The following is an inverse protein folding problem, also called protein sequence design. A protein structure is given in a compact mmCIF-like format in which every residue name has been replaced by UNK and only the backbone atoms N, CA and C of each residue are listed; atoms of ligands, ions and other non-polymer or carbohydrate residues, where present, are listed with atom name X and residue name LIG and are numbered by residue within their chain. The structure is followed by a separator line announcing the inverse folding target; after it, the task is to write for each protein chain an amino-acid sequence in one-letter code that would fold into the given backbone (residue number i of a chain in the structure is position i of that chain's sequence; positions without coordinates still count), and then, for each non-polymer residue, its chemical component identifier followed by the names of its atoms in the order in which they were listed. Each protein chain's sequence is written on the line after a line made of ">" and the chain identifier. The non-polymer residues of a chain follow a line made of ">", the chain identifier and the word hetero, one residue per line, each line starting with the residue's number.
data_IF_115788997281
#
_entry.id   IF_115788997281
#
_cell.length_a   1.000
_cell.length_b   1.000
_cell.length_c   1.000
_cell.angle_alpha   90.00
_cell.angle_beta   90.00
_cell.angle_gamma   90.00
#
_symmetry.space_group_name_H-M   'P 1'
#
loop_
_entity.id
_entity.type
_entity.pdbx_description
1 polymer ?
#
# COMPACT_ATOMS: atom_id res chain seq x y z
N UNK A 1 0.75 4.73 -36.42
CA UNK A 1 0.11 4.80 -34.95
C UNK A 1 -0.39 3.60 -34.64
N UNK A 2 -0.39 2.23 -34.96
CA UNK A 2 0.00 1.11 -34.53
C UNK A 2 1.20 0.71 -33.55
N UNK A 3 2.06 0.86 -34.67
CA UNK A 3 3.40 0.29 -33.73
C UNK A 3 4.44 1.52 -32.07
N UNK A 4 3.59 2.40 -32.52
CA UNK A 4 3.83 3.40 -31.50
C UNK A 4 3.40 3.07 -30.22
N UNK A 5 1.95 2.46 -30.45
CA UNK A 5 0.81 1.76 -29.20
C UNK A 5 1.49 0.69 -29.25
N UNK A 6 2.11 -0.05 -29.11
CA UNK A 6 2.34 -1.74 -29.16
C UNK A 6 3.89 -1.43 -28.44
N UNK A 7 4.90 -0.68 -28.83
CA UNK A 7 6.00 -0.66 -28.10
C UNK A 7 5.76 0.22 -26.52
N UNK A 8 5.04 1.23 -27.01
CA UNK A 8 4.33 1.78 -25.65
C UNK A 8 4.06 0.36 -24.79
N UNK A 9 3.54 -0.18 -25.03
CA UNK A 9 2.54 -1.46 -24.42
C UNK A 9 3.69 -2.19 -24.09
N UNK A 10 4.19 -2.81 -24.82
CA UNK A 10 5.87 -3.87 -24.35
C UNK A 10 6.61 -3.17 -23.06
N UNK A 11 6.78 -1.48 -23.12
CA UNK A 11 7.78 -1.25 -22.25
C UNK A 11 7.05 -0.65 -21.27
N UNK A 12 5.67 -1.14 -20.82
CA UNK A 12 5.13 -0.74 -19.58
C UNK A 12 4.88 0.62 -19.73
N UNK A 13 5.05 1.48 -20.53
CA UNK A 13 4.48 3.18 -20.96
C UNK A 13 2.66 3.17 -20.99
N UNK A 14 2.03 1.97 -21.25
CA UNK A 14 0.23 2.45 -20.76
C UNK A 14 -0.40 1.42 -19.67
N UNK A 15 0.80 1.20 -19.05
CA UNK A 15 0.81 0.83 -17.48
C UNK A 15 0.41 1.97 -16.59
N UNK A 16 -0.80 2.22 -15.90
CA UNK A 16 -0.96 3.47 -15.15
C UNK A 16 -0.09 3.23 -13.85
N UNK A 17 0.55 1.75 -13.50
CA UNK A 17 1.51 1.82 -12.31
C UNK A 17 2.93 1.96 -12.29
N UNK A 18 3.20 1.93 -13.86
CA UNK A 18 4.98 2.20 -14.37
C UNK A 18 5.16 3.87 -14.32
N UNK A 19 6.37 4.07 -13.51
CA UNK A 19 6.94 5.03 -13.93
C UNK A 19 7.21 4.56 -15.44
N UNK A 20 7.46 5.55 -16.43
CA UNK A 20 8.51 5.43 -17.71
C UNK A 20 8.84 6.83 -17.98
N UNK A 21 10.17 6.38 -18.94
CA UNK A 21 10.35 8.13 -19.77
C UNK A 21 10.83 7.21 -21.06
N UNK A 22 10.04 7.85 -21.97
CA UNK A 22 10.44 7.60 -23.44
C UNK A 22 10.92 8.69 -23.72
N UNK A 23 12.30 8.65 -24.96
CA UNK A 23 12.83 9.97 -25.68
C UNK A 23 12.75 9.80 -27.17
N UNK A 24 12.19 10.38 -27.87
CA UNK A 24 12.39 10.20 -29.14
C UNK A 24 12.77 11.94 -29.97
N UNK A 25 13.35 11.54 -31.19
CA UNK A 25 14.03 12.39 -31.91
C UNK A 25 12.54 13.81 -32.53
N UNK A 26 12.65 14.76 -32.63
CA UNK A 26 11.68 15.30 -33.15
C UNK A 26 11.31 15.63 -34.27
N UNK A 27 10.07 15.17 -35.02
CA UNK A 27 9.39 14.53 -36.15
C UNK A 27 9.58 15.60 -37.33
N UNK A 28 10.16 15.65 -38.20
CA UNK A 28 10.38 17.01 -39.33
C UNK A 28 8.83 17.17 -39.67
N UNK A 29 8.06 16.42 -39.67
CA UNK A 29 6.69 17.05 -40.40
C UNK A 29 5.42 16.92 -39.40
N UNK A 30 4.15 17.72 -39.45
CA UNK A 30 3.19 17.82 -39.01
C UNK A 30 1.95 16.82 -38.14
N UNK A 31 2.57 15.78 -39.18
CA UNK A 31 1.77 14.26 -39.10
C UNK A 31 2.79 13.57 -37.87
N UNK A 32 3.92 13.32 -37.89
CA UNK A 32 4.51 12.64 -37.07
C UNK A 32 4.47 13.74 -35.28
N UNK A 33 4.32 15.06 -35.83
CA UNK A 33 4.20 15.95 -34.37
C UNK A 33 2.82 15.49 -33.91
N UNK A 34 1.76 15.97 -34.74
CA UNK A 34 0.75 15.22 -34.06
C UNK A 34 0.66 13.87 -33.38
N UNK A 35 1.00 12.84 -34.41
CA UNK A 35 0.90 11.39 -33.54
C UNK A 35 2.02 11.41 -32.20
N UNK A 36 3.05 12.32 -32.59
CA UNK A 36 3.36 11.88 -30.96
C UNK A 36 2.68 12.56 -29.72
N UNK A 37 2.29 14.03 -30.08
CA UNK A 37 1.42 14.72 -28.71
C UNK A 37 0.20 13.69 -28.63
N UNK A 38 -0.83 12.83 -29.56
CA UNK A 38 -1.57 12.29 -29.42
C UNK A 38 -1.07 10.87 -28.18
N UNK A 39 -0.11 10.80 -28.10
CA UNK A 39 0.38 9.68 -27.15
C UNK A 39 1.33 10.45 -26.10
N UNK A 40 1.29 11.71 -25.79
CA UNK A 40 1.48 12.33 -24.74
C UNK A 40 3.14 12.40 -24.85
N UNK A 41 3.65 12.51 -25.83
CA UNK A 41 5.01 12.99 -26.14
C UNK A 41 4.80 14.45 -25.87
N UNK A 42 5.75 15.59 -25.49
CA UNK A 42 6.10 16.80 -25.70
C UNK A 42 7.34 17.33 -26.19
N UNK A 43 7.67 18.26 -26.65
CA UNK A 43 8.98 18.86 -27.04
C UNK A 43 9.68 18.78 -25.48
N UNK A 44 11.16 19.12 -25.40
CA UNK A 44 12.14 19.07 -24.46
C UNK A 44 14.00 19.07 -25.41
N UNK A 45 13.74 20.83 -25.36
CA UNK A 45 14.73 20.78 -26.01
C UNK A 45 14.73 20.34 -27.87
N UNK A 46 15.91 19.49 -27.63
CA UNK A 46 15.68 18.89 -29.26
C UNK A 46 15.44 17.53 -29.39
N UNK A 47 14.56 17.12 -28.81
CA UNK A 47 13.49 15.59 -28.50
C UNK A 47 12.21 15.68 -28.09
N UNK A 48 11.43 14.88 -28.27
CA UNK A 48 10.03 14.41 -27.70
C UNK A 48 10.68 13.90 -26.54
N UNK A 49 10.07 14.10 -25.51
CA UNK A 49 9.75 13.27 -23.87
C UNK A 49 8.62 12.94 -23.99
N UNK A 50 8.24 11.87 -23.56
CA UNK A 50 7.26 11.02 -22.59
C UNK A 50 7.55 10.87 -21.12
N UNK A 51 6.77 11.55 -20.11
CA UNK A 51 6.95 10.72 -18.82
C UNK A 51 5.85 10.85 -18.00
N UNK A 52 5.88 9.54 -17.86
CA UNK A 52 4.35 8.83 -16.96
C UNK A 52 4.95 8.84 -15.33
N UNK A 53 4.40 9.29 -14.61
CA UNK A 53 4.84 9.50 -13.07
C UNK A 53 3.12 8.39 -12.66
N UNK A 54 3.38 7.11 -11.83
CA UNK A 54 2.23 6.27 -11.84
C UNK A 54 1.50 7.52 -10.89
N UNK A 55 -0.19 7.09 -11.33
CA UNK A 55 -1.12 7.71 -10.56
C UNK A 55 -1.13 7.38 -9.25
N UNK A 56 -0.99 8.52 -7.93
CA UNK A 56 -1.61 8.64 -6.57
C UNK A 56 -2.60 7.15 -6.15
N UNK A 57 -1.81 6.43 -5.98
CA UNK A 57 -3.34 5.56 -5.28
C UNK A 57 -3.32 5.15 -3.51
N UNK A 58 -3.89 4.76 -3.02
CA UNK A 58 -4.12 4.95 -1.73
C UNK A 58 -2.95 4.07 -0.84
N UNK A 59 -2.65 2.96 -1.81
CA UNK A 59 -1.24 2.54 -1.12
C UNK A 59 0.00 3.08 -1.33
N UNK A 60 0.22 4.05 -2.06
CA UNK A 60 1.38 4.97 -2.42
C UNK A 60 1.27 5.54 -1.74
N UNK A 61 -0.03 6.47 -1.27
CA UNK A 61 -0.49 7.62 -0.40
C UNK A 61 0.48 7.10 1.39
N UNK A 62 -0.64 5.71 1.64
CA UNK A 62 -0.30 5.68 2.79
C UNK A 62 1.64 4.90 2.80
N UNK A 63 2.74 4.48 1.77
CA UNK A 63 3.43 4.70 1.82
C UNK A 63 4.61 5.91 2.17
N UNK A 64 4.09 6.87 1.32
CA UNK A 64 4.49 8.64 1.39
C UNK A 64 4.48 8.72 2.93
N UNK A 65 3.11 8.40 3.48
CA UNK A 65 2.72 8.77 4.87
C UNK A 65 3.41 8.44 5.45
N UNK A 66 3.90 7.42 5.68
CA UNK A 66 4.72 5.98 6.26
C UNK A 66 5.90 6.79 6.40
N UNK A 67 6.86 6.88 4.83
CA UNK A 67 8.46 7.27 5.10
C UNK A 67 8.30 8.75 5.69
N UNK A 68 7.42 9.06 5.89
CA UNK A 68 7.64 10.69 6.07
C UNK A 68 7.98 10.61 7.79
N UNK A 69 7.03 9.81 8.39
CA UNK A 69 6.68 9.70 9.54
C UNK A 69 7.49 8.86 10.94
N UNK A 70 8.05 7.68 10.30
CA UNK A 70 8.29 6.44 10.35
C UNK A 70 9.92 6.53 10.51
N UNK A 71 10.72 6.57 11.83
CA UNK A 71 12.48 6.28 12.04
C UNK A 71 12.47 4.91 11.56
N UNK A 72 14.14 4.75 11.04
CA UNK A 72 14.70 3.25 11.24
C UNK A 72 14.80 2.35 11.92
N UNK A 73 14.91 1.37 12.60
CA UNK A 73 15.46 0.89 13.48
C UNK A 73 13.82 0.51 14.85
N UNK A 74 13.12 0.80 14.18
CA UNK A 74 11.64 0.16 14.71
C UNK A 74 11.35 -1.03 14.86
N UNK A 75 10.25 -1.66 15.26
CA UNK A 75 9.58 -2.37 14.71
C UNK A 75 8.11 -2.59 14.28
N UNK A 76 7.97 -3.17 13.08
CA UNK A 76 6.82 -2.87 12.11
C UNK A 76 6.17 -3.63 11.64
N UNK A 77 4.62 -3.69 11.72
CA UNK A 77 3.62 -4.30 11.24
C UNK A 77 3.37 -4.45 10.61
N UNK A 78 2.98 -5.79 9.55
CA UNK A 78 2.56 -5.53 7.92
C UNK A 78 1.02 -6.89 8.69
N UNK A 79 -0.10 -6.24 9.07
CA UNK A 79 -1.18 -6.80 9.37
C UNK A 79 -2.28 -7.96 8.59
N UNK A 80 -1.57 -7.84 6.82
CA UNK A 80 -2.48 -8.60 6.30
C UNK A 80 -1.32 -8.28 4.70
N UNK A 81 -0.32 -9.38 5.33
CA UNK A 81 0.52 -9.34 4.42
C UNK A 81 0.62 -9.76 2.84
N UNK A 82 -0.19 -10.70 2.29
CA UNK A 82 -0.64 -10.89 1.68
C UNK A 82 0.53 -11.57 0.60
N UNK A 83 0.99 -11.03 -0.69
CA UNK A 83 2.13 -11.01 -1.49
C UNK A 83 3.48 -10.23 -0.95
N UNK A 84 3.27 -9.85 0.33
CA UNK A 84 4.63 -9.08 0.64
C UNK A 84 4.83 -8.15 0.46
N UNK A 85 4.42 -7.41 -0.91
CA UNK A 85 4.79 -5.98 -1.39
C UNK A 85 4.63 -5.10 -0.05
N UNK A 86 3.76 -4.73 0.65
CA UNK A 86 3.65 -3.48 2.07
C UNK A 86 5.14 -3.83 3.20
N UNK A 87 5.28 -5.48 3.40
CA UNK A 87 5.83 -6.27 4.24
C UNK A 87 7.77 -5.86 3.67
N UNK A 88 7.71 -5.88 2.53
CA UNK A 88 8.98 -5.67 1.68
C UNK A 88 9.14 -3.64 2.09
N UNK A 89 8.30 -3.09 1.68
CA UNK A 89 8.37 -1.40 2.13
C UNK A 89 8.98 -1.24 3.43
N UNK A 90 8.22 -1.74 4.25
CA UNK A 90 8.27 -2.05 5.41
C UNK A 90 9.50 -2.20 5.90
N UNK A 91 10.00 -3.61 5.49
CA UNK A 91 11.61 -3.37 5.42
C UNK A 91 12.67 -2.58 4.94
N UNK A 92 12.23 -1.80 3.95
CA UNK A 92 12.98 -0.94 3.80
C UNK A 92 13.28 0.12 4.48
N UNK A 93 11.78 0.72 5.07
CA UNK A 93 11.99 1.78 6.11
C UNK A 93 12.57 1.25 7.53
N UNK A 94 12.62 -0.16 7.71
CA UNK A 94 12.72 -0.77 8.87
C UNK A 94 14.82 -0.72 8.55
N UNK A 95 14.94 -0.60 8.00
CA UNK A 95 16.68 -0.75 7.71
C UNK A 95 16.68 -1.74 8.56
N UNK A 96 18.33 -2.05 8.49
CA UNK A 96 19.05 -3.22 8.92
C UNK A 96 18.85 -3.84 10.27
N UNK A 97 18.81 -1.96 10.99
CA UNK A 97 18.36 -2.26 12.86
C UNK A 97 16.78 -2.57 12.84
N UNK A 98 15.91 -2.85 12.10
CA UNK A 98 14.45 -2.67 12.47
C UNK A 98 14.09 -4.38 12.51
N UNK A 99 12.97 -4.01 12.59
CA UNK A 99 12.42 -6.00 12.75
C UNK A 99 11.10 -5.60 11.84
N UNK A 100 10.38 -6.34 10.93
CA UNK A 100 9.69 -6.09 10.35
C UNK A 100 8.33 -7.76 10.47
N UNK A 101 7.43 -7.43 10.90
CA UNK A 101 6.39 -8.92 11.46
C UNK A 101 5.05 -8.65 10.03
N UNK A 102 5.65 -9.74 9.20
CA UNK A 102 4.17 -10.10 8.65
C UNK A 102 2.94 -11.02 8.71
N UNK A 103 1.53 -10.57 8.71
CA UNK A 103 1.14 -11.50 9.04
C UNK A 103 -0.38 -12.12 8.24
N UNK A 104 -0.52 -13.17 7.97
CA UNK A 104 -1.99 -13.50 7.44
C UNK A 104 -2.22 -14.96 7.77
N UNK A 105 -3.65 -14.96 7.65
CA UNK A 105 -4.20 -16.26 7.96
C UNK A 105 -4.16 -17.20 6.60
N UNK A 106 -3.43 -17.09 5.31
CA UNK A 106 -3.20 -17.84 4.50
C UNK A 106 -1.84 -18.04 4.58
N UNK A 107 -1.74 -19.95 4.40
CA UNK A 107 -0.12 -20.30 4.31
C UNK A 107 0.46 -20.15 3.16
N UNK A 108 -0.28 -19.78 1.67
CA UNK A 108 0.43 -19.48 0.77
C UNK A 108 1.01 -17.77 0.71
N UNK A 109 0.26 -16.71 1.65
CA UNK A 109 0.20 -15.60 1.31
C UNK A 109 1.62 -15.17 2.32
N UNK A 110 1.58 -16.20 3.40
CA UNK A 110 3.35 -16.15 4.34
C UNK A 110 4.34 -16.69 3.47
N UNK A 111 4.23 -17.95 2.61
CA UNK A 111 4.86 -18.60 1.96
C UNK A 111 5.84 -17.51 1.08
N UNK A 112 4.81 -16.73 -0.02
CA UNK A 112 5.03 -15.98 -1.06
C UNK A 112 5.82 -14.52 -0.08
N UNK A 113 5.32 -14.31 0.77
CA UNK A 113 6.06 -13.16 1.08
C UNK A 113 7.52 -13.44 2.15
N UNK A 114 7.39 -14.62 2.41
CA UNK A 114 8.71 -14.59 3.01
C UNK A 114 9.72 -15.17 2.24
N UNK A 115 9.22 -15.98 0.68
CA UNK A 115 10.23 -15.66 -0.63
C UNK A 115 10.85 -14.49 -0.79
N UNK A 116 9.90 -13.89 -1.00
CA UNK A 116 9.88 -12.31 -1.72
C UNK A 116 11.02 -11.60 -0.80
N UNK A 117 10.93 -11.60 0.69
CA UNK A 117 11.57 -10.94 1.68
C UNK A 117 12.96 -11.68 1.30
N UNK A 118 13.42 -12.81 1.18
CA UNK A 118 14.48 -13.87 1.33
C UNK A 118 14.97 -13.27 -0.19
N UNK A 119 14.03 -13.64 -1.42
CA UNK A 119 15.21 -12.75 -2.97
C UNK A 119 15.50 -11.37 -3.06
N UNK A 120 14.82 -10.73 -1.78
CA UNK A 120 15.19 -9.12 -1.71
C UNK A 120 16.54 -9.17 -0.48
N UNK A 121 16.55 -9.68 0.10
CA UNK A 121 17.49 -9.75 1.54
C UNK A 121 17.23 -9.10 1.88
N UNK A 122 16.07 -9.26 2.79
CA UNK A 122 14.97 -8.59 4.06
C UNK A 122 14.95 -9.83 4.66
N UNK A 123 15.70 -11.05 4.96
CA UNK A 123 15.40 -12.52 5.75
C UNK A 123 15.92 -11.94 7.28
N UNK A 124 17.24 -11.07 7.29
CA UNK A 124 17.11 -11.05 8.68
C UNK A 124 16.59 -9.68 9.22
N UNK A 125 15.66 -9.07 8.53
CA UNK A 125 15.20 -7.59 8.83
C UNK A 125 12.94 -8.29 8.92
N UNK A 126 13.17 -9.01 7.99
CA UNK A 126 11.59 -9.35 7.97
C UNK A 126 11.40 -10.38 8.32
N UNK A 127 10.18 -11.24 8.62
CA UNK A 127 9.43 -12.42 8.17
C UNK A 127 8.38 -12.32 8.26
N UNK A 128 7.49 -13.29 7.98
CA UNK A 128 6.12 -13.31 7.55
C UNK A 128 5.65 -15.17 8.76
N UNK A 129 4.18 -14.53 9.25
CA UNK A 129 4.06 -16.30 10.13
C UNK A 129 2.19 -16.05 9.77
N UNK A 130 1.98 -17.59 9.99
CA UNK A 130 0.66 -17.44 9.95
C UNK A 130 -0.07 -17.48 11.25
N UNK A 131 -0.85 -16.54 11.22
CA UNK A 131 -1.05 -16.12 12.28
C UNK A 131 -2.59 -14.87 11.84
N UNK A 132 -3.39 -14.95 12.86
CA UNK A 132 -5.16 -13.86 12.65
C UNK A 132 -4.79 -12.66 13.13
N UNK A 133 -4.54 -11.68 12.38
CA UNK A 133 -4.16 -10.09 13.34
C UNK A 133 -5.22 -9.60 13.84
N UNK A 134 -6.21 -10.08 14.41
CA UNK A 134 -6.76 -9.67 15.88
C UNK A 134 -6.68 -10.45 17.33
N UNK A 135 -5.65 -11.47 16.69
CA UNK A 135 -4.71 -11.78 17.65
C UNK A 135 -3.15 -11.59 17.94
N UNK A 136 -3.14 -10.18 17.52
CA UNK A 136 -1.74 -9.43 17.36
C UNK A 136 -0.81 -9.55 18.77
N UNK A 137 -1.76 -9.05 19.45
CA UNK A 137 -1.27 -9.01 20.93
C UNK A 137 -0.70 -10.34 21.44
N UNK A 138 -0.84 -11.13 20.82
CA UNK A 138 0.17 -12.66 21.22
C UNK A 138 1.40 -12.67 20.58
N UNK A 139 1.77 -11.93 19.48
CA UNK A 139 3.04 -12.02 18.82
C UNK A 139 3.83 -10.55 19.38
N UNK A 140 2.81 -9.39 19.87
CA UNK A 140 3.33 -8.16 20.01
C UNK A 140 2.81 -7.56 21.25
N UNK A 141 4.02 -6.95 21.85
CA UNK A 141 3.71 -6.53 23.28
C UNK A 141 2.98 -5.22 23.05
N UNK A 142 2.13 -4.57 23.95
CA UNK A 142 1.36 -3.41 24.26
C UNK A 142 2.68 -2.51 23.77
N UNK A 143 2.46 -1.48 23.03
CA UNK A 143 3.11 0.01 23.24
C UNK A 143 4.91 -0.03 22.80
N UNK A 144 5.39 -1.40 21.77
CA UNK A 144 6.45 -1.43 21.33
C UNK A 144 6.37 -1.34 20.07
N UNK A 145 5.52 -1.37 18.95
CA UNK A 145 5.01 -1.17 17.72
C UNK A 145 5.02 0.07 17.29
N UNK A 146 6.37 0.42 16.52
CA UNK A 146 6.28 1.97 15.36
C UNK A 146 5.21 2.15 14.39
N UNK A 147 5.09 1.25 13.54
CA UNK A 147 3.83 1.05 12.68
C UNK A 147 3.15 -0.54 12.88
N UNK A 148 1.83 -0.37 12.47
CA UNK A 148 0.83 -1.33 12.06
C UNK A 148 0.15 -0.81 10.37
N UNK A 149 0.37 -1.74 9.65
CA UNK A 149 -0.20 -1.30 8.27
C UNK A 149 -1.27 -2.42 8.59
N UNK A 150 -2.24 -2.41 7.63
CA UNK A 150 -3.40 -2.91 6.99
C UNK A 150 -3.72 -2.36 5.73
N UNK A 151 -3.96 -3.72 4.64
CA UNK A 151 -4.48 -3.36 3.40
C UNK A 151 -5.62 -4.32 2.99
N UNK A 152 -6.65 -4.09 3.91
CA UNK A 152 -7.74 -4.94 3.88
C UNK A 152 -8.15 -4.96 2.42
N UNK A 153 -8.14 -6.12 2.05
CA UNK A 153 -8.28 -6.34 0.34
C UNK A 153 -8.20 -8.02 0.00
N UNK A 154 -8.47 -8.33 -1.00
CA UNK A 154 -8.45 -9.84 -1.11
C UNK A 154 -7.22 -10.11 -1.64
N UNK A 155 -6.56 -11.30 -1.64
CA UNK A 155 -5.60 -12.10 -1.97
C UNK A 155 -5.59 -12.15 -3.63
N UNK A 156 -4.67 -11.10 -4.42
CA UNK A 156 -4.61 -11.24 -5.85
C UNK A 156 -4.60 -12.44 -6.36
N UNK A 157 -5.49 -13.23 -6.54
CA UNK A 157 -5.10 -14.88 -7.22
C UNK A 157 -5.65 -16.19 -6.25
N UNK A 158 -6.24 -15.64 -5.17
CA UNK A 158 -6.77 -16.94 -4.19
C UNK A 158 -7.85 -16.92 -4.96
N UNK A 159 -8.85 -17.68 -4.02
CA UNK A 159 -10.10 -18.29 -4.22
C UNK A 159 -11.22 -17.55 -3.46
N UNK A 160 -11.79 -16.86 -3.53
CA UNK A 160 -12.73 -15.61 -3.36
C UNK A 160 -13.24 -15.65 -1.79
N UNK A 161 -13.15 -16.89 -1.33
CA UNK A 161 -13.83 -17.71 0.03
C UNK A 161 -13.58 -17.16 1.27
N UNK A 162 -12.10 -16.52 1.41
CA UNK A 162 -11.24 -16.10 2.24
C UNK A 162 -10.81 -14.88 2.57
N UNK A 163 -12.27 -13.87 3.42
CA UNK A 163 -11.63 -12.02 2.94
C UNK A 163 -11.77 -11.82 4.83
N UNK A 164 -11.39 -10.48 4.91
CA UNK A 164 -11.23 -9.94 6.48
C UNK A 164 -12.89 -9.62 6.05
N UNK A 165 -13.48 -10.05 7.52
CA UNK A 165 -15.14 -9.60 8.21
C UNK A 165 -15.08 -8.58 8.67
N UNK A 166 -15.95 -7.28 8.94
CA UNK A 166 -15.97 -7.22 10.11
C UNK A 166 -16.28 -7.42 11.49
N UNK A 167 -16.90 -8.38 11.64
CA UNK A 167 -16.19 -8.89 13.26
C UNK A 167 -14.68 -8.75 13.35
N UNK A 168 -13.57 -9.16 12.27
CA UNK A 168 -12.79 -9.16 12.38
C UNK A 168 -11.33 -8.03 12.76
N UNK A 169 -12.20 -7.32 11.71
CA UNK A 169 -11.13 -5.78 11.36
C UNK A 169 -11.02 -4.59 12.39
N UNK A 170 -12.89 -4.26 13.68
CA UNK A 170 -12.41 -3.92 14.21
C UNK A 170 -11.45 -4.27 16.04
N UNK A 171 -11.70 -5.86 15.83
CA UNK A 171 -11.05 -6.21 17.28
C UNK A 171 -9.03 -6.23 16.69
N UNK A 172 -8.83 -6.73 15.40
CA UNK A 172 -7.42 -6.19 14.76
C UNK A 172 -6.97 -5.00 15.21
N UNK A 173 -7.97 -4.01 14.49
CA UNK A 173 -7.65 -2.29 14.72
C UNK A 173 -7.37 -1.81 16.16
N UNK A 174 -8.41 -2.33 16.98
CA UNK A 174 -7.55 -2.49 18.97
C UNK A 174 -6.64 -3.05 19.36
N UNK A 175 -6.44 -3.83 18.36
CA UNK A 175 -4.99 -4.44 18.88
C UNK A 175 -3.62 -3.87 18.35
N UNK A 176 -3.76 -3.30 17.21
CA UNK A 176 -2.90 -3.17 17.03
C UNK A 176 -2.85 -1.37 17.62
N UNK A 177 -3.50 -0.46 17.54
CA UNK A 177 -3.67 0.70 18.71
C UNK A 177 -3.03 0.45 19.96
N UNK A 178 -3.33 -0.79 20.58
CA UNK A 178 -2.66 -1.12 21.38
C UNK A 178 -1.29 -1.28 21.45
N UNK A 179 -0.86 -2.26 20.59
CA UNK A 179 0.54 -2.22 20.37
C UNK A 179 1.40 -1.29 20.20
N UNK A 180 0.89 0.03 19.34
CA UNK A 180 1.41 0.98 18.86
C UNK A 180 2.27 1.50 20.32
N UNK A 181 3.15 2.25 20.45
CA UNK A 181 4.03 2.85 21.40
C UNK A 181 3.58 4.31 20.84
N UNK A 182 3.83 5.27 22.07
CA UNK A 182 3.18 6.65 21.88
C UNK A 182 4.21 7.14 20.46
N UNK A 183 3.66 8.11 19.52
CA UNK A 183 4.08 8.09 18.40
C UNK A 183 4.35 7.47 16.98
N UNK A 184 3.37 6.46 17.44
CA UNK A 184 3.51 5.39 16.42
C UNK A 184 2.43 5.41 15.36
N UNK A 185 2.31 5.15 14.28
CA UNK A 185 1.11 5.28 13.33
C UNK A 185 0.77 3.90 12.91
N UNK A 186 -0.84 3.92 12.80
CA UNK A 186 -2.01 2.78 11.92
C UNK A 186 -2.06 3.50 11.01
N UNK A 187 -1.85 2.32 9.90
CA UNK A 187 -2.35 3.01 8.43
C UNK A 187 -3.30 1.86 8.02
N UNK A 188 -3.92 2.28 7.29
CA UNK A 188 -4.84 1.21 6.96
C UNK A 188 -5.76 1.78 5.59
N UNK A 189 -5.91 0.53 4.74
CA UNK A 189 -6.29 1.39 3.13
C UNK A 189 -7.76 0.36 3.42
N UNK A 190 -9.02 1.16 3.56
CA UNK A 190 -10.37 0.55 3.49
C UNK A 190 -10.95 0.62 2.30
N UNK A 191 -11.34 -0.91 1.73
CA UNK A 191 -11.88 -0.91 0.45
C UNK A 191 -13.38 -1.28 0.70
N UNK A 192 -14.38 -0.93 -0.73
CA UNK A 192 -15.07 -1.44 -0.87
C UNK A 192 -14.99 -1.98 -1.97
N UNK A 193 -16.13 -2.60 -1.67
CA UNK A 193 -16.51 -3.99 -2.70
C UNK A 193 -18.19 -4.38 -2.76
N UNK A 194 -18.52 -4.63 -4.16
CA UNK A 194 -19.95 -5.48 -4.14
C UNK A 194 -20.91 -5.98 -3.13
N UNK A 195 -19.98 -6.87 -2.59
CA UNK A 195 -20.43 -7.38 -1.73
C UNK A 195 -20.11 -7.72 -0.35
N UNK A 196 -18.86 -7.35 0.08
CA UNK A 196 -18.37 -7.33 1.24
C UNK A 196 -17.75 -6.60 2.04
N UNK A 197 -16.83 -5.48 1.58
CA UNK A 197 -15.84 -4.35 2.03
C UNK A 197 -16.97 -3.03 2.38
N UNK A 198 -18.21 -2.75 2.01
CA UNK A 198 -18.99 -1.40 2.43
C UNK A 198 -19.17 -2.13 3.87
N UNK A 199 -19.56 -2.95 4.54
CA UNK A 199 -20.22 -3.01 6.20
C UNK A 199 -18.35 -3.33 6.96
N UNK A 200 -17.57 -3.57 6.41
CA UNK A 200 -16.39 -3.50 6.65
C UNK A 200 -15.53 -2.39 7.01
N UNK A 201 -15.49 -1.39 5.53
CA UNK A 201 -15.40 -0.25 5.70
C UNK A 201 -16.30 0.60 6.88
N UNK A 202 -17.55 0.59 6.89
CA UNK A 202 -18.12 1.34 8.18
C UNK A 202 -17.58 1.23 9.05
N UNK A 203 -17.55 -0.39 9.29
CA UNK A 203 -16.97 -0.14 11.02
C UNK A 203 -15.38 0.12 11.62
N UNK A 204 -14.90 -0.28 10.25
CA UNK A 204 -13.29 0.76 10.60
C UNK A 204 -13.71 2.08 10.53
N UNK A 205 -14.28 2.75 9.44
CA UNK A 205 -14.36 4.39 9.48
C UNK A 205 -15.22 5.12 11.39
N UNK A 206 -16.09 3.96 11.29
CA UNK A 206 -16.43 4.16 13.12
C UNK A 206 -15.73 3.95 14.03
N UNK A 207 -15.39 3.00 14.19
CA UNK A 207 -14.16 2.63 15.14
C UNK A 207 -13.10 4.16 15.42
N UNK A 208 -12.78 4.31 14.18
CA UNK A 208 -12.01 5.42 13.99
C UNK A 208 -12.16 6.72 14.33
N UNK A 209 -13.57 7.28 14.06
CA UNK A 209 -14.59 8.27 14.50
C UNK A 209 -14.46 8.10 16.05
N UNK A 210 -14.89 7.16 16.43
CA UNK A 210 -14.78 6.91 18.19
C UNK A 210 -13.56 7.25 19.45
N UNK A 211 -12.22 7.21 18.40
CA UNK A 211 -11.35 7.50 19.18
C UNK A 211 -11.16 8.73 19.66
N UNK A 212 -10.41 8.71 21.23
CA UNK A 212 -10.51 9.99 21.81
C UNK A 212 -9.52 11.02 21.49
N UNK A 213 -9.60 12.09 20.96
CA UNK A 213 -8.29 13.25 20.88
C UNK A 213 -7.60 13.33 21.46
N UNK A 214 -7.90 12.91 22.94
CA UNK A 214 -6.81 13.03 23.81
C UNK A 214 -5.60 12.14 24.00
N UNK A 215 -5.55 10.73 22.73
CA UNK A 215 -5.02 9.28 22.49
C UNK A 215 -4.58 9.61 21.50
N UNK A 216 -5.42 9.98 20.37
CA UNK A 216 -5.51 9.90 19.18
C UNK A 216 -5.75 10.50 18.56
N UNK A 217 -4.72 10.99 16.99
CA UNK A 217 -5.06 12.16 16.10
C UNK A 217 -5.31 10.72 14.65
N UNK A 218 -6.81 11.23 14.00
CA UNK A 218 -7.43 10.33 12.76
C UNK A 218 -7.27 11.05 11.70
N UNK A 219 -6.88 10.98 10.45
CA UNK A 219 -7.02 11.21 9.23
C UNK A 219 -7.74 10.14 8.92
N UNK A 220 -8.50 10.41 7.41
CA UNK A 220 -8.91 10.11 6.93
C UNK A 220 -9.06 10.86 5.29
N UNK A 221 -8.43 10.07 4.42
CA UNK A 221 -7.84 10.87 2.93
C UNK A 221 -8.74 10.31 2.16
N UNK A 222 -9.64 11.33 1.47
CA UNK A 222 -10.78 10.97 0.07
C UNK A 222 -9.52 11.37 -1.43
N UNK A 223 -10.07 10.85 -2.35
CA UNK A 223 -9.56 11.09 -3.77
C UNK A 223 -11.39 12.22 -4.33
N UNK A 224 -10.75 13.27 -3.89
CA UNK A 224 -12.08 14.24 -4.51
C UNK A 224 -13.10 13.83 -5.42
N UNK A 225 -11.63 13.18 -6.38
CA UNK A 225 -12.69 13.66 -7.93
C UNK A 225 -12.60 11.66 -8.79
N UNK A 226 -12.09 11.00 -7.89
CA UNK A 226 -12.13 9.48 -7.51
C UNK A 226 -13.82 9.05 -7.70
N UNK A 227 -14.33 7.38 -7.62
CA UNK A 227 -15.52 7.16 -7.55
C UNK A 227 -15.30 7.24 -5.76
N UNK A 228 -16.83 7.12 -5.40
CA UNK A 228 -17.32 6.64 -4.13
C UNK A 228 -16.84 5.28 -3.51
N UNK A 229 -16.98 4.29 -4.38
CA UNK A 229 -15.71 3.03 -4.08
C UNK A 229 -13.97 2.84 -4.00
N UNK A 230 -13.83 4.32 -4.06
CA UNK A 230 -12.06 4.42 -3.87
C UNK A 230 -11.60 4.16 -2.77
N UNK A 231 -10.84 3.02 -2.72
CA UNK A 231 -10.11 3.02 -1.63
C UNK A 231 -9.64 4.07 -0.50
N UNK A 232 -10.26 4.15 0.46
CA UNK A 232 -9.64 5.18 1.49
C UNK A 232 -8.64 4.71 2.45
N UNK A 233 -7.57 5.88 2.03
CA UNK A 233 -6.36 5.25 3.29
C UNK A 233 -6.26 6.30 4.11
N UNK A 234 -5.90 5.58 5.62
CA UNK A 234 -6.92 5.98 7.08
C UNK A 234 -5.64 6.06 7.89
N UNK A 235 -4.83 6.92 8.42
CA UNK A 235 -3.81 7.16 9.50
C UNK A 235 -4.83 7.21 11.39
N UNK A 236 -4.40 6.78 12.17
CA UNK A 236 -4.32 7.00 13.44
C UNK A 236 -2.77 7.08 14.29
N UNK A 237 -2.70 8.03 14.58
CA UNK A 237 -1.44 8.29 15.05
C UNK A 237 -1.57 8.57 16.86
N UNK A 238 -0.65 7.53 17.25
CA UNK A 238 -0.93 7.39 19.09
C UNK A 238 -0.01 8.54 19.79
N UNK A 239 -0.68 9.30 20.75
CA UNK A 239 -0.39 10.59 21.70
C UNK A 239 0.63 9.74 22.60
#
# INVERSE_FOLDING_TARGET
>A
SYLLKELLRQNGGLDPKQATCFTAPLPRDAAGRALAQKYGFAPDGSQLVRRRVPDLSAVQLCHAFLTARIAPGGLYVDATCGNGHDTQFLCTLAGPAGHVLGLDIQRQAVDNTNARLAAAGYGAVGRAVLHDHARLAELVQPGTADCVLFNFGWLPGAEHDVHSTADGSVPALRAALEALRPGGVLAAVLYSGKVIGDAEKQAALAFFKALPLTQYTVLVCEFANWAQTAPLPCFVIKK
#
